data_IF_037719964814
#
_entry.id   IF_037719964814
#
_cell.length_a   1.000
_cell.length_b   1.000
_cell.length_c   1.000
_cell.angle_alpha   90.00
_cell.angle_beta   90.00
_cell.angle_gamma   90.00
#
_symmetry.space_group_name_H-M   'P 1'
#
loop_
_entity.id
_entity.type
_entity.pdbx_description
1 polymer ?
#
# COMPACT_ATOMS: atom_id res chain seq x y z
N UNK A 1 -23.59 -57.10 -13.80
CA UNK A 1 -22.30 -56.68 -14.09
C UNK A 1 -22.41 -55.17 -14.68
N UNK A 2 -22.75 -54.46 -15.19
CA UNK A 2 -22.89 -53.14 -15.99
C UNK A 2 -23.10 -51.89 -15.16
N UNK A 3 -23.78 -52.71 -14.26
CA UNK A 3 -24.50 -51.21 -13.25
C UNK A 3 -22.70 -50.98 -11.84
N UNK A 4 -22.53 -51.89 -11.95
CA UNK A 4 -20.84 -51.81 -10.33
C UNK A 4 -19.60 -51.29 -11.27
N UNK A 5 -19.75 -51.60 -12.52
CA UNK A 5 -18.36 -50.93 -13.70
C UNK A 5 -18.65 -49.58 -13.86
N UNK A 6 -20.36 -48.94 -13.99
CA UNK A 6 -20.51 -47.70 -13.72
C UNK A 6 -20.60 -46.84 -12.85
N UNK A 7 -20.74 -47.38 -11.73
CA UNK A 7 -20.01 -46.77 -10.22
C UNK A 7 -18.79 -46.84 -9.96
N UNK A 8 -18.03 -47.79 -10.40
CA UNK A 8 -16.57 -47.51 -10.13
C UNK A 8 -16.30 -46.20 -10.85
N UNK A 9 -16.36 -46.29 -11.73
CA UNK A 9 -15.91 -45.41 -12.93
C UNK A 9 -16.14 -44.06 -12.77
N UNK A 10 -17.11 -43.76 -12.40
CA UNK A 10 -17.87 -42.66 -11.52
C UNK A 10 -16.74 -42.03 -10.52
N UNK A 11 -16.29 -43.14 -9.84
CA UNK A 11 -15.85 -42.90 -8.50
C UNK A 11 -14.40 -42.93 -8.46
N UNK A 12 -14.00 -43.54 -9.39
CA UNK A 12 -12.38 -42.99 -10.01
C UNK A 12 -12.30 -41.34 -10.38
N UNK A 13 -13.31 -41.37 -11.32
CA UNK A 13 -13.00 -40.22 -11.74
C UNK A 13 -13.11 -38.79 -10.68
N UNK A 14 -13.97 -39.16 -10.11
CA UNK A 14 -14.30 -38.16 -8.76
C UNK A 14 -13.35 -37.78 -7.74
N UNK A 15 -12.40 -39.10 -7.39
CA UNK A 15 -11.02 -39.58 -7.00
C UNK A 15 -9.98 -38.87 -7.52
N UNK A 16 -9.78 -38.87 -9.26
CA UNK A 16 -8.88 -38.30 -9.80
C UNK A 16 -9.01 -36.75 -9.35
N UNK A 17 -10.70 -35.88 -9.77
CA UNK A 17 -11.21 -34.95 -10.36
C UNK A 17 -10.63 -34.08 -8.81
N UNK A 18 -10.88 -34.89 -7.33
CA UNK A 18 -10.58 -33.97 -5.63
C UNK A 18 -8.80 -34.23 -5.59
N UNK A 19 -8.17 -35.07 -6.54
CA UNK A 19 -6.64 -34.97 -6.47
C UNK A 19 -5.72 -34.05 -7.19
N UNK A 20 -6.78 -32.74 -7.99
CA UNK A 20 -6.35 -32.12 -8.29
C UNK A 20 -6.66 -30.39 -8.04
N UNK A 21 -7.15 -30.93 -6.54
CA UNK A 21 -7.55 -29.17 -5.51
C UNK A 21 -5.69 -29.02 -5.10
N UNK A 22 -5.12 -28.91 -5.59
CA UNK A 22 -3.58 -28.11 -5.44
C UNK A 22 -4.21 -26.66 -4.35
N UNK A 23 -4.30 -26.75 -3.39
CA UNK A 23 -4.68 -25.94 -2.79
C UNK A 23 -2.70 -24.88 -2.90
N UNK A 24 -3.47 -23.64 -3.70
CA UNK A 24 -2.20 -22.92 -4.22
C UNK A 24 -2.60 -21.75 -2.66
N UNK A 25 -1.38 -22.39 -1.75
CA UNK A 25 -1.06 -21.64 -0.93
C UNK A 25 -0.77 -20.65 -1.23
N UNK A 26 -1.25 -19.20 -1.72
CA UNK A 26 -1.05 -18.16 -2.72
C UNK A 26 -0.32 -17.01 -1.64
N UNK A 27 0.48 -17.80 -0.73
CA UNK A 27 1.96 -16.80 -0.10
C UNK A 27 2.88 -16.57 -1.30
N UNK A 28 3.18 -15.34 -0.93
CA UNK A 28 4.43 -14.97 -1.94
C UNK A 28 5.32 -15.50 -1.66
N UNK A 29 6.43 -16.05 -2.10
CA UNK A 29 7.81 -16.93 -1.98
C UNK A 29 8.97 -15.50 -1.26
N UNK A 30 8.64 -15.59 -0.23
CA UNK A 30 9.76 -14.58 0.46
C UNK A 30 11.46 -15.02 0.18
N UNK A 31 12.25 -14.80 -0.71
CA UNK A 31 12.99 -14.85 -1.14
C UNK A 31 14.38 -14.23 -0.20
N UNK A 32 14.44 -13.15 0.27
CA UNK A 32 14.97 -12.43 1.30
C UNK A 32 14.65 -11.63 2.19
N UNK A 33 14.93 -11.49 3.48
CA UNK A 33 14.17 -10.81 4.54
C UNK A 33 15.74 -10.16 4.81
N UNK A 34 15.36 -8.27 4.90
CA UNK A 34 16.43 -7.42 5.44
C UNK A 34 15.56 -6.15 6.27
N UNK A 35 16.65 -6.54 7.66
CA UNK A 35 16.01 -6.33 8.91
C UNK A 35 16.61 -4.30 9.16
N UNK A 36 15.77 -3.57 9.50
CA UNK A 36 15.99 -2.26 9.71
C UNK A 36 15.47 -2.29 11.16
N UNK A 37 16.57 -1.46 12.04
CA UNK A 37 16.29 -1.33 13.44
C UNK A 37 17.12 -0.39 13.89
N UNK A 38 16.69 1.04 14.59
CA UNK A 38 17.31 2.38 14.67
C UNK A 38 19.03 2.41 15.40
N UNK A 39 18.31 1.26 16.37
CA UNK A 39 19.81 1.16 17.55
C UNK A 39 21.02 0.15 16.76
N UNK A 40 20.61 -0.29 15.33
CA UNK A 40 21.74 -0.45 14.45
C UNK A 40 22.09 -2.33 14.77
N UNK A 41 21.18 -3.29 15.14
CA UNK A 41 21.35 -4.79 15.21
C UNK A 41 20.40 -4.95 14.21
N UNK A 42 19.83 -4.48 13.35
CA UNK A 42 19.89 -4.85 12.01
C UNK A 42 20.67 -4.80 10.90
N UNK A 43 20.38 -5.28 9.68
CA UNK A 43 20.91 -5.34 8.50
C UNK A 43 21.59 -3.27 7.76
N UNK A 44 20.54 -2.41 8.48
CA UNK A 44 20.55 -1.22 7.87
C UNK A 44 20.26 -0.59 9.14
N UNK A 45 20.24 0.98 9.19
CA UNK A 45 20.14 1.85 10.13
C UNK A 45 18.68 2.54 10.17
N UNK A 46 18.86 2.36 8.60
CA UNK A 46 18.01 3.42 8.13
C UNK A 46 16.78 2.61 6.57
N UNK A 47 15.58 2.90 6.32
CA UNK A 47 14.63 2.10 5.42
C UNK A 47 15.05 2.21 4.62
N UNK A 48 15.54 3.70 3.82
CA UNK A 48 16.36 4.58 2.58
C UNK A 48 17.65 3.33 2.39
N UNK A 49 18.42 3.17 3.21
CA UNK A 49 19.50 2.14 2.45
C UNK A 49 19.05 0.18 2.21
N UNK A 50 17.95 0.32 3.38
CA UNK A 50 17.34 -1.16 3.11
C UNK A 50 16.71 -0.87 1.58
N UNK A 51 15.83 0.19 1.30
CA UNK A 51 15.19 0.18 -0.08
C UNK A 51 16.56 0.06 -1.20
N UNK A 52 17.51 1.33 -1.09
CA UNK A 52 18.44 1.26 -2.19
C UNK A 52 19.44 -0.30 -2.06
N UNK A 53 19.93 -0.89 -1.58
CA UNK A 53 20.31 -2.01 -1.35
C UNK A 53 19.32 -3.31 -2.00
N UNK A 54 18.09 -2.84 -2.61
CA UNK A 54 17.66 -4.08 -3.73
C UNK A 54 17.79 -3.63 -4.87
N UNK A 55 18.19 -5.01 -5.72
CA UNK A 55 18.55 -4.50 -6.81
C UNK A 55 17.88 -4.34 -7.80
N UNK A 56 18.65 -3.50 -9.15
CA UNK A 56 17.86 -3.04 -9.95
C UNK A 56 17.61 -4.48 -10.84
N UNK A 57 16.10 -4.05 -11.33
CA UNK A 57 15.01 -5.17 -12.17
C UNK A 57 15.14 -6.62 -11.34
N UNK A 58 14.93 -6.60 -9.94
CA UNK A 58 14.38 -7.43 -9.08
C UNK A 58 12.68 -7.79 -9.41
N UNK A 59 13.36 -9.62 -9.45
CA UNK A 59 12.22 -10.47 -9.33
C UNK A 59 11.90 -11.26 -8.43
N UNK A 60 12.32 -10.96 -7.44
CA UNK A 60 12.08 -11.93 -6.51
C UNK A 60 11.82 -11.33 -5.36
N UNK A 61 10.58 -11.68 -4.28
CA UNK A 61 10.24 -11.14 -3.31
C UNK A 61 10.93 -10.57 -2.06
N UNK A 62 11.43 -9.33 -2.01
CA UNK A 62 12.17 -9.30 -0.87
C UNK A 62 11.78 -8.24 0.46
N UNK A 63 11.59 -9.36 1.56
CA UNK A 63 10.82 -8.30 2.87
C UNK A 63 12.08 -7.51 3.50
N UNK A 64 11.65 -6.45 3.89
CA UNK A 64 11.91 -5.10 4.47
C UNK A 64 11.32 -5.34 5.63
N UNK A 65 12.08 -6.00 6.61
CA UNK A 65 11.42 -5.66 8.32
C UNK A 65 11.61 -4.59 8.78
N UNK A 66 10.65 -3.69 9.34
CA UNK A 66 11.22 -2.67 9.85
C UNK A 66 10.63 -2.22 11.31
N UNK A 67 12.06 -3.16 12.14
CA UNK A 67 11.24 -2.40 13.45
C UNK A 67 10.68 -1.47 14.22
N UNK A 68 9.89 -1.33 15.46
CA UNK A 68 9.09 -0.56 15.50
C UNK A 68 10.32 0.80 16.21
N UNK A 69 9.97 1.76 16.00
CA UNK A 69 10.15 3.34 15.75
C UNK A 69 9.92 4.40 14.98
N UNK A 70 10.69 5.98 15.10
CA UNK A 70 10.15 6.79 14.51
C UNK A 70 11.51 6.75 13.33
N UNK A 71 11.39 6.60 11.89
CA UNK A 71 12.43 6.95 11.16
C UNK A 71 12.25 8.66 10.68
N UNK A 72 12.91 9.03 11.17
CA UNK A 72 12.42 10.25 10.65
C UNK A 72 13.38 11.05 9.00
N UNK A 73 12.92 10.30 8.11
CA UNK A 73 13.86 10.17 6.67
C UNK A 73 13.02 9.95 5.75
N UNK A 74 13.06 10.79 4.28
CA UNK A 74 12.44 10.79 3.14
C UNK A 74 12.84 9.29 2.67
N UNK A 75 12.11 8.17 2.10
CA UNK A 75 12.15 7.05 1.22
C UNK A 75 11.69 7.05 0.08
N UNK A 76 12.49 6.83 -1.10
CA UNK A 76 12.05 7.01 -2.63
C UNK A 76 12.32 5.25 -3.02
N UNK A 77 11.33 4.81 -3.45
CA UNK A 77 11.35 3.84 -4.39
C UNK A 77 11.73 4.01 -5.79
N UNK A 78 12.73 3.43 -6.54
CA UNK A 78 12.85 3.71 -8.08
C UNK A 78 11.81 2.49 -8.82
N UNK A 79 11.89 2.86 -9.66
CA UNK A 79 10.56 2.30 -11.14
C UNK A 79 10.87 0.76 -10.95
N UNK A 80 12.34 0.10 -11.04
CA UNK A 80 13.24 -0.32 -11.67
C UNK A 80 13.36 -1.38 -10.34
N UNK A 81 12.64 -1.06 -8.94
CA UNK A 81 13.22 -1.66 -7.82
C UNK A 81 11.94 -2.55 -7.55
N UNK A 82 11.52 -3.15 -8.16
CA UNK A 82 10.11 -3.79 -7.94
C UNK A 82 10.01 -5.41 -6.56
N UNK A 83 8.91 -5.69 -6.79
CA UNK A 83 9.09 -6.79 -5.44
C UNK A 83 9.62 -7.01 -4.17
N UNK A 84 9.20 -5.49 -3.56
CA UNK A 84 9.20 -5.27 -2.01
C UNK A 84 8.12 -5.43 -1.12
N UNK A 85 8.27 -6.30 -0.10
CA UNK A 85 7.61 -5.76 1.04
C UNK A 85 8.21 -5.51 2.34
N UNK A 86 7.63 -4.26 2.67
CA UNK A 86 8.25 -3.14 3.40
C UNK A 86 7.06 -3.77 4.30
N UNK A 87 7.54 -3.85 5.39
CA UNK A 87 6.33 -4.44 6.76
C UNK A 87 6.94 -3.73 8.34
N UNK A 88 5.98 -3.08 8.78
CA UNK A 88 6.79 -2.46 9.98
C UNK A 88 6.12 -3.29 11.51
N UNK A 89 6.55 -3.21 12.40
CA UNK A 89 5.85 -3.67 13.71
C UNK A 89 4.91 -3.78 14.39
N UNK A 90 3.59 -2.83 13.69
CA UNK A 90 2.49 -2.07 13.79
C UNK A 90 2.32 -0.72 12.97
N UNK A 91 1.18 -0.49 13.25
CA UNK A 91 1.14 0.77 12.20
C UNK A 91 1.39 1.46 13.66
N UNK A 92 0.54 1.74 14.48
CA UNK A 92 0.63 2.34 15.84
C UNK A 92 2.52 3.23 16.10
N UNK A 93 3.43 2.07 16.03
CA UNK A 93 4.65 1.61 16.35
C UNK A 93 5.88 1.61 15.54
N UNK A 94 5.55 1.57 13.85
CA UNK A 94 6.65 2.04 13.21
C UNK A 94 6.13 3.32 12.02
N UNK A 95 7.21 4.03 12.06
CA UNK A 95 6.35 5.53 11.23
C UNK A 95 7.60 5.48 10.32
N UNK A 96 7.41 6.25 9.16
CA UNK A 96 8.08 7.28 8.21
C UNK A 96 7.40 8.56 8.88
N UNK A 97 8.65 9.35 8.90
CA UNK A 97 7.85 10.91 8.91
C UNK A 97 9.04 11.77 8.61
N UNK A 98 8.25 13.06 7.92
CA UNK A 98 9.18 13.67 7.24
C UNK A 98 8.26 14.92 7.53
N UNK A 99 8.38 16.80 7.21
CA UNK A 99 8.16 17.80 7.13
C UNK A 99 7.92 18.85 6.24
N UNK A 100 8.66 18.63 4.69
CA UNK A 100 8.68 19.11 3.84
C UNK A 100 7.06 19.68 3.18
N UNK A 101 7.28 20.54 2.30
CA UNK A 101 5.97 21.05 1.78
C UNK A 101 6.20 21.98 1.08
N UNK A 102 4.65 22.09 -0.20
CA UNK A 102 5.14 23.05 -1.51
C UNK A 102 5.31 24.37 -1.29
N UNK A 103 6.50 24.79 -1.53
CA UNK A 103 6.38 26.25 -1.50
C UNK A 103 7.48 26.75 -0.04
N UNK A 104 8.07 25.65 0.56
CA UNK A 104 8.88 25.88 1.21
C UNK A 104 10.41 26.85 1.26
N UNK A 105 11.17 26.59 2.09
CA UNK A 105 12.34 27.29 1.87
C UNK A 105 13.04 26.65 0.89
N UNK A 106 12.81 25.22 0.84
CA UNK A 106 14.14 24.60 0.21
C UNK A 106 13.23 23.97 -1.20
N UNK A 107 12.18 24.95 -1.80
CA UNK A 107 11.78 25.19 -2.86
C UNK A 107 11.02 23.81 -3.23
N UNK A 108 10.36 23.04 -2.46
CA UNK A 108 9.67 21.84 -2.66
C UNK A 108 8.35 22.22 -3.29
N UNK A 109 8.17 21.33 -4.33
CA UNK A 109 6.85 21.48 -4.63
C UNK A 109 5.49 19.74 -3.91
N UNK A 110 4.55 19.84 -4.57
CA UNK A 110 3.83 18.83 -4.52
C UNK A 110 4.52 17.41 -4.03
N UNK A 111 4.89 16.99 -5.20
CA UNK A 111 5.80 15.76 -5.63
C UNK A 111 6.65 15.78 -4.36
N UNK A 112 7.86 16.54 -4.66
CA UNK A 112 8.54 16.70 -3.89
C UNK A 112 8.67 16.86 -2.12
N UNK A 113 7.53 17.34 -2.05
CA UNK A 113 7.23 17.19 -0.18
C UNK A 113 6.95 15.89 0.18
N UNK A 114 6.90 14.96 -0.59
CA UNK A 114 6.54 13.64 -0.56
C UNK A 114 7.49 13.06 0.87
N UNK A 115 6.79 12.83 2.13
CA UNK A 115 7.31 12.04 2.72
C UNK A 115 7.95 10.22 2.35
N UNK A 116 7.18 9.57 1.99
CA UNK A 116 7.53 8.09 1.41
C UNK A 116 6.92 8.20 -0.20
N UNK A 117 8.04 8.18 -1.24
CA UNK A 117 7.65 7.81 -2.36
C UNK A 117 7.45 6.43 -3.21
N UNK A 118 6.81 5.60 -3.43
CA UNK A 118 6.52 4.10 -4.19
C UNK A 118 6.79 4.56 -5.42
N UNK A 119 7.80 4.53 -6.17
CA UNK A 119 7.50 4.66 -8.10
C UNK A 119 7.47 2.73 -8.59
N UNK A 120 8.01 2.30 -7.51
CA UNK A 120 8.15 0.27 -8.03
C UNK A 120 7.13 0.13 -8.19
N UNK A 121 6.71 -1.01 -9.48
CA UNK A 121 6.17 -2.03 -9.54
C UNK A 121 6.03 -3.02 -8.59
N UNK A 122 4.88 -3.80 -8.18
CA UNK A 122 4.71 -4.75 -7.03
C UNK A 122 4.87 -4.47 -5.90
N UNK A 123 4.86 -3.30 -5.34
CA UNK A 123 5.25 -2.95 -3.74
C UNK A 123 4.17 -3.26 -3.10
N UNK A 124 4.43 -3.98 -1.91
CA UNK A 124 3.49 -4.07 -0.47
C UNK A 124 3.76 -3.51 0.60
N UNK A 125 3.28 -2.79 1.50
CA UNK A 125 3.66 -2.10 2.66
C UNK A 125 2.63 -2.95 3.86
N UNK A 126 3.05 -3.41 4.86
CA UNK A 126 1.98 -3.59 5.74
C UNK A 126 2.33 -2.96 7.42
N UNK A 127 1.58 -3.06 7.47
CA UNK A 127 1.47 -2.23 9.54
C UNK A 127 2.82 -1.53 9.62
N UNK A 128 2.72 -0.41 8.53
CA UNK A 128 3.57 1.00 8.65
C UNK A 128 2.78 2.31 8.63
N UNK A 129 3.42 2.77 9.18
CA UNK A 129 2.54 4.28 9.12
C UNK A 129 3.47 5.63 8.17
N UNK A 130 3.25 5.99 7.21
CA UNK A 130 3.79 7.43 6.75
C UNK A 130 3.29 8.94 6.90
N UNK A 131 3.91 9.23 7.48
CA UNK A 131 3.01 10.71 7.97
C UNK A 131 4.21 11.84 7.36
N UNK A 132 3.26 13.16 7.21
CA UNK A 132 3.77 14.22 6.69
C UNK A 132 3.41 15.15 8.01
N UNK A 133 4.43 15.47 8.72
CA UNK A 133 4.33 16.34 10.19
C UNK A 133 4.25 18.34 10.10
N UNK A 134 4.44 18.74 8.58
CA UNK A 134 4.54 19.91 8.37
C UNK A 134 3.85 21.06 8.95
N UNK A 135 2.25 20.44 9.19
CA UNK A 135 1.05 21.02 9.67
C UNK A 135 0.03 21.72 8.71
N UNK A 136 -0.52 22.84 9.19
CA UNK A 136 -1.07 23.76 8.13
C UNK A 136 -0.19 24.76 7.12
N UNK A 137 -0.16 24.24 6.09
CA UNK A 137 1.14 24.61 5.35
C UNK A 137 0.75 24.75 4.35
N UNK A 138 -0.17 24.55 3.80
CA UNK A 138 -0.44 24.12 2.39
C UNK A 138 -0.29 22.12 1.87
N UNK A 139 0.00 21.99 0.66
CA UNK A 139 0.62 20.60 -0.13
C UNK A 139 1.84 20.21 0.83
N UNK A 140 1.27 18.89 1.74
CA UNK A 140 2.44 18.54 2.14
C UNK A 140 2.26 16.68 2.09
N UNK A 141 2.81 16.20 1.15
CA UNK A 141 2.45 14.48 1.01
C UNK A 141 2.78 13.83 2.06
N UNK A 142 2.70 12.84 2.64
CA UNK A 142 3.00 11.62 3.50
C UNK A 142 3.17 10.26 2.59
N UNK A 143 2.26 10.10 1.37
CA UNK A 143 2.94 8.98 0.57
C UNK A 143 2.65 9.39 -0.83
N UNK A 144 3.35 9.41 -1.90
CA UNK A 144 3.04 9.47 -3.35
C UNK A 144 3.01 8.20 -3.82
N UNK A 145 2.23 7.70 -4.48
CA UNK A 145 2.17 6.14 -4.87
C UNK A 145 2.05 5.95 -6.48
N UNK A 146 2.86 5.48 -7.10
CA UNK A 146 2.72 4.85 -8.65
C UNK A 146 3.17 3.70 -8.52
N UNK A 147 3.69 3.03 -9.74
CA UNK A 147 3.90 2.17 -10.09
C UNK A 147 2.31 0.68 -9.74
N UNK A 148 2.55 -0.07 -10.50
CA UNK A 148 1.28 -0.85 -10.49
C UNK A 148 1.20 -1.89 -9.81
N UNK A 149 0.36 -2.74 -9.31
CA UNK A 149 0.37 -3.81 -8.55
C UNK A 149 0.44 -3.94 -7.29
N UNK A 150 0.60 -2.06 -6.71
CA UNK A 150 0.93 -1.96 -5.03
C UNK A 150 -0.34 -1.88 -4.17
N UNK A 151 0.11 -3.03 -3.34
CA UNK A 151 -0.90 -3.03 -2.13
C UNK A 151 -0.26 -2.22 -0.69
N UNK A 152 -1.24 -1.94 0.41
CA UNK A 152 -1.00 -1.73 1.49
C UNK A 152 -2.30 -2.24 2.24
N UNK A 153 -1.91 -2.59 3.21
CA UNK A 153 -2.58 -3.70 4.42
C UNK A 153 -2.18 -3.25 5.80
N UNK A 154 -3.22 -2.71 6.55
CA UNK A 154 -3.20 -2.22 7.62
C UNK A 154 -1.90 -0.96 7.86
N UNK A 155 -2.02 -0.29 7.18
CA UNK A 155 -0.76 1.54 6.97
C UNK A 155 -1.06 2.42 7.03
N UNK A 156 -0.38 3.51 7.77
CA UNK A 156 -1.19 4.37 8.35
C UNK A 156 -1.06 5.53 7.21
N UNK A 157 -1.92 6.88 6.69
CA UNK A 157 -1.31 7.98 6.07
C UNK A 157 -1.61 9.02 6.76
N UNK A 158 -0.75 10.00 7.41
CA UNK A 158 -0.78 11.16 8.01
C UNK A 158 -0.49 12.17 7.85
N UNK A 159 -1.28 13.43 7.79
CA UNK A 159 -0.94 14.16 7.37
C UNK A 159 -2.12 15.65 7.15
N UNK A 160 -2.29 16.49 6.57
CA UNK A 160 -3.26 17.21 6.07
C UNK A 160 -4.24 17.77 4.41
N UNK A 161 -3.16 18.36 4.14
CA UNK A 161 -3.38 18.76 2.58
C UNK A 161 -2.47 17.70 1.48
N UNK A 162 -3.25 17.18 0.52
CA UNK A 162 -2.62 15.96 -0.06
C UNK A 162 -1.74 15.54 0.32
N UNK A 163 -2.43 14.29 1.80
CA UNK A 163 -1.90 13.51 2.48
C UNK A 163 -1.29 12.07 1.85
N UNK A 164 -2.32 11.44 1.16
CA UNK A 164 -2.37 10.52 0.25
C UNK A 164 -2.32 10.58 -1.45
N UNK A 165 -1.26 11.15 -2.31
CA UNK A 165 -1.10 11.34 -3.72
C UNK A 165 -0.91 10.11 -4.27
N UNK A 166 -2.28 9.36 -4.81
CA UNK A 166 -2.94 8.41 -5.58
C UNK A 166 -2.38 8.39 -6.94
N UNK A 167 -0.98 8.96 -7.12
CA UNK A 167 -0.79 9.77 -8.30
C UNK A 167 -1.37 8.91 -9.72
N UNK A 168 -1.04 7.77 -9.76
CA UNK A 168 -1.46 6.68 -10.64
C UNK A 168 -0.85 5.07 -10.50
N UNK A 169 -1.45 4.14 -11.18
CA UNK A 169 -1.38 2.72 -11.11
C UNK A 169 -2.46 1.90 -10.54
N UNK A 170 -2.08 0.72 -10.56
CA UNK A 170 -3.61 -0.42 -9.94
C UNK A 170 -2.86 -0.44 -8.36
N UNK A 171 -3.92 0.21 -7.96
CA UNK A 171 -3.23 -0.01 -6.31
C UNK A 171 -4.79 -0.44 -5.23
N UNK A 172 -4.24 -0.98 -4.23
CA UNK A 172 -5.33 -1.71 -3.49
C UNK A 172 -5.12 -1.29 -1.76
N UNK A 173 -5.69 -1.07 -1.31
CA UNK A 173 -5.54 -0.57 0.50
C UNK A 173 -6.52 -1.20 1.28
N UNK A 174 -5.83 -1.94 1.95
CA UNK A 174 -6.89 -2.52 2.88
C UNK A 174 -6.95 -2.64 4.26
N UNK A 175 -7.67 -1.91 5.08
CA UNK A 175 -7.88 -1.73 6.70
C UNK A 175 -6.49 -0.75 7.15
N UNK A 176 -6.53 0.03 5.75
CA UNK A 176 -5.61 1.53 5.85
C UNK A 176 -6.50 2.45 7.03
N UNK A 177 -5.18 3.52 7.66
CA UNK A 177 -6.31 4.31 8.43
C UNK A 177 -5.88 5.79 7.99
N UNK A 178 -6.49 6.44 7.11
CA UNK A 178 -6.18 7.40 5.80
C UNK A 178 -6.63 9.16 6.98
N UNK A 179 -5.78 9.96 7.48
CA UNK A 179 -5.91 11.46 7.81
C UNK A 179 -5.79 12.43 7.37
N UNK A 180 -6.38 13.49 7.03
CA UNK A 180 -6.04 14.67 6.20
C UNK A 180 -7.29 15.71 6.64
N UNK A 181 -6.90 16.90 5.83
CA UNK A 181 -8.00 18.08 5.93
C UNK A 181 -8.34 18.04 4.44
N UNK A 182 -7.72 18.81 4.00
CA UNK A 182 -7.97 19.11 2.30
C UNK A 182 -7.65 18.23 1.62
N UNK A 183 -8.00 17.64 0.23
CA UNK A 183 -7.42 16.84 -0.71
C UNK A 183 -6.91 15.66 -0.48
N UNK A 184 -7.03 14.90 0.87
CA UNK A 184 -6.02 14.13 1.63
C UNK A 184 -6.53 12.92 0.78
N UNK A 185 -6.96 12.80 -0.02
CA UNK A 185 -6.52 11.74 -0.77
C UNK A 185 -6.71 12.00 -2.36
N UNK A 186 -5.25 12.12 -2.98
CA UNK A 186 -5.53 13.07 -4.24
C UNK A 186 -5.13 12.14 -5.54
N UNK A 187 -5.18 12.38 -6.74
CA UNK A 187 -4.43 11.56 -8.33
C UNK A 187 -5.53 11.07 -8.99
N UNK A 188 -4.75 10.25 -9.94
CA UNK A 188 -5.33 9.33 -10.94
C UNK A 188 -4.97 8.11 -10.64
N UNK A 189 -4.86 7.64 -9.83
CA UNK A 189 -5.26 5.97 -9.48
C UNK A 189 -6.30 5.23 -9.80
N UNK A 190 -6.14 4.15 -10.22
CA UNK A 190 -7.18 3.34 -10.18
C UNK A 190 -7.03 2.23 -8.74
N UNK A 191 -7.53 2.59 -7.78
CA UNK A 191 -7.57 2.38 -6.34
C UNK A 191 -8.68 1.74 -5.94
N UNK A 192 -8.60 0.05 -5.05
CA UNK A 192 -9.46 -0.12 -4.37
C UNK A 192 -9.38 -0.03 -2.98
N UNK A 193 -10.27 0.36 -2.31
CA UNK A 193 -10.04 0.57 -1.05
C UNK A 193 -10.90 -0.40 -0.57
N UNK A 194 -10.15 -1.38 0.65
CA UNK A 194 -10.98 -1.86 1.60
C UNK A 194 -10.92 -2.06 2.72
N UNK A 195 -12.06 -2.71 4.14
CA UNK A 195 -12.13 -2.96 5.28
C UNK A 195 -12.87 -1.62 5.73
N UNK A 196 -12.54 -1.86 7.06
CA UNK A 196 -13.01 -0.80 7.93
C UNK A 196 -12.06 0.53 8.04
N UNK A 197 -12.74 1.80 7.32
CA UNK A 197 -12.06 2.85 6.87
C UNK A 197 -12.19 3.55 8.56
N UNK A 198 -11.88 4.11 9.11
CA UNK A 198 -11.58 5.03 9.99
C UNK A 198 -11.37 6.72 9.08
N UNK A 199 -11.88 7.07 8.42
CA UNK A 199 -11.37 8.23 8.51
C UNK A 199 -11.66 9.38 8.59
N UNK A 200 -10.72 10.30 9.32
CA UNK A 200 -10.75 10.94 9.81
C UNK A 200 -10.24 12.12 9.29
N UNK A 201 -11.39 13.02 9.07
CA UNK A 201 -11.06 14.32 7.78
C UNK A 201 -12.01 14.87 7.77
N UNK A 202 -12.19 16.46 7.48
CA UNK A 202 -13.22 17.52 7.35
C UNK A 202 -13.38 17.93 5.92
N UNK A 203 -13.74 17.57 5.12
CA UNK A 203 -14.54 18.33 3.45
C UNK A 203 -13.50 17.53 2.66
N UNK A 204 -14.42 16.35 1.96
CA UNK A 204 -13.85 15.73 0.66
C UNK A 204 -14.24 16.94 -0.18
N UNK A 205 -13.30 17.55 -1.25
CA UNK A 205 -13.41 18.44 -2.50
C UNK A 205 -13.43 18.03 -3.48
N UNK A 206 -14.27 16.71 -4.43
CA UNK A 206 -13.60 16.58 -5.46
C UNK A 206 -12.67 16.41 -6.26
N UNK A 207 -12.18 14.96 -6.17
CA UNK A 207 -10.98 14.37 -6.95
C UNK A 207 -12.28 13.11 -7.11
N UNK A 208 -11.83 12.54 -8.40
CA UNK A 208 -12.52 11.14 -8.75
C UNK A 208 -11.98 10.34 -8.36
N UNK A 209 -12.21 9.63 -6.50
CA UNK A 209 -11.60 8.45 -6.37
C UNK A 209 -12.40 7.11 -6.71
N UNK A 210 -12.35 6.30 -7.50
CA UNK A 210 -13.19 5.10 -8.24
C UNK A 210 -13.30 3.88 -6.75
N UNK A 211 -13.62 4.52 -5.79
CA UNK A 211 -13.84 3.74 -4.57
C UNK A 211 -14.87 2.53 -5.05
N UNK A 212 -14.61 1.14 -5.34
CA UNK A 212 -15.05 -0.07 -6.05
C UNK A 212 -15.37 -0.97 -4.43
N UNK A 213 -16.22 -0.89 -3.67
CA UNK A 213 -16.79 -1.59 -2.36
C UNK A 213 -16.98 -2.98 -2.75
N UNK A 214 -16.56 -4.28 -2.72
CA UNK A 214 -17.52 -5.56 -2.74
C UNK A 214 -18.32 -5.42 -2.00
N UNK A 215 -19.46 -5.25 -3.24
CA UNK A 215 -21.10 -5.84 -2.57
C UNK A 215 -22.18 -5.19 -3.16
N UNK A 216 -22.02 -3.72 -3.38
CA UNK A 216 -22.96 -2.84 -4.18
C UNK A 216 -22.79 -2.90 -5.83
N UNK A 217 -23.53 -3.46 -6.70
CA UNK A 217 -23.91 -3.61 -7.91
C UNK A 217 -24.58 -1.81 -7.91
N UNK A 218 -24.49 -1.19 -8.19
CA UNK A 218 -25.74 0.14 -9.18
C UNK A 218 -24.84 0.75 -9.83
N UNK A 219 -25.87 0.91 -10.94
CA UNK A 219 -26.12 1.42 -12.14
C UNK A 219 -26.18 3.12 -11.46
N UNK A 220 -25.05 3.46 -11.28
CA UNK A 220 -24.56 4.82 -11.19
C UNK A 220 -23.38 5.42 -12.39
N UNK A 221 -22.99 4.89 -12.88
CA UNK A 221 -22.11 5.55 -14.05
C UNK A 221 -22.30 6.82 -14.40
N UNK A 222 -22.34 7.76 -13.73
CA UNK A 222 -22.62 9.53 -14.25
C UNK A 222 -22.31 10.50 -13.34
N UNK A 223 -23.03 10.31 -12.18
CA UNK A 223 -23.52 11.40 -11.83
C UNK A 223 -22.58 12.02 -10.44
N UNK A 224 -21.67 11.35 -9.68
CA UNK A 224 -20.65 11.71 -9.14
C UNK A 224 -21.53 12.13 -7.94
N UNK A 225 -21.89 11.17 -6.58
CA UNK A 225 -21.98 11.55 -5.80
C UNK A 225 -21.41 10.79 -4.42
N UNK A 226 -21.26 11.75 -3.36
CA UNK A 226 -20.60 10.74 -2.61
C UNK A 226 -20.34 9.78 -1.35
N UNK A 227 -19.74 8.90 -1.21
CA UNK A 227 -19.64 7.81 0.32
C UNK A 227 -19.70 8.76 1.06
N UNK A 228 -20.71 8.27 1.63
CA UNK A 228 -21.62 8.63 3.20
C UNK A 228 -20.54 8.24 3.88
N UNK A 229 -20.19 8.56 5.16
CA UNK A 229 -19.60 8.22 6.22
C UNK A 229 -20.67 7.73 7.61
N UNK A 230 -20.79 6.74 7.80
CA UNK A 230 -21.35 6.09 9.18
C UNK A 230 -20.54 6.22 10.38
#
# INVERSE_FOLDING_TARGET
>A
MKLAFSLFFFLVVFVLVTLHVHQVSGAANIWKTINVNLDGTGDFKTIKEAIDSVPENNNQWIRIHVSAGVYEEKVHTQQHRGFILLEGDGRENTVIEWWDYAGDPGNHDTVTSATFTSRADSFVAKNITFKNSAGAVGQAVAAMIQGNHSAFYGCGFIGLQDTLYDQYGLHYYKDCYIEGSADFICGNGQSIFEGRYNFCGIRMRWTRIRCITPGEVDEETKSGRAAEVY
#
